data_IF_323719640330
#
_entry.id   IF_323719640330
#
_cell.length_a   1.000
_cell.length_b   1.000
_cell.length_c   1.000
_cell.angle_alpha   90.00
_cell.angle_beta   90.00
_cell.angle_gamma   90.00
#
_symmetry.space_group_name_H-M   'P 1'
#
loop_
_entity.id
_entity.type
_entity.pdbx_description
1 polymer ?
#
# COMPACT_ATOMS: atom_id res chain seq x y z
N UNK A 1 -12.60 -20.30 13.81
CA UNK A 1 -11.42 -19.55 13.27
C UNK A 1 -12.55 -17.80 13.32
N UNK A 2 -12.43 -17.24 14.05
CA UNK A 2 -13.19 -15.96 14.74
C UNK A 2 -12.66 -15.11 13.41
N UNK A 3 -13.73 -14.42 13.39
CA UNK A 3 -13.82 -13.27 12.32
C UNK A 3 -12.89 -11.84 12.42
N UNK A 4 -12.88 -11.79 13.94
CA UNK A 4 -11.85 -10.64 14.41
C UNK A 4 -10.50 -11.59 14.40
N UNK A 5 -9.97 -12.50 14.30
CA UNK A 5 -8.33 -13.20 14.15
C UNK A 5 -8.06 -12.79 12.70
N UNK A 6 -9.01 -12.90 11.99
CA UNK A 6 -8.95 -12.36 10.33
C UNK A 6 -8.78 -10.92 10.66
N UNK A 7 -9.68 -10.22 10.61
CA UNK A 7 -9.55 -8.64 10.83
C UNK A 7 -8.08 -8.50 11.35
N UNK A 8 -7.53 -8.48 12.58
CA UNK A 8 -6.26 -8.29 12.63
C UNK A 8 -5.04 -8.21 12.10
N UNK A 9 -5.24 -9.44 11.09
CA UNK A 9 -4.12 -10.57 10.41
C UNK A 9 -4.28 -9.47 9.29
N UNK A 10 -5.18 -8.85 8.39
CA UNK A 10 -5.59 -8.46 7.72
C UNK A 10 -4.82 -6.45 8.40
N UNK A 11 -5.02 -6.19 9.38
CA UNK A 11 -4.57 -4.83 10.16
C UNK A 11 -2.93 -5.45 9.74
N UNK A 12 -2.52 -5.90 10.29
CA UNK A 12 -1.17 -6.60 10.32
C UNK A 12 -0.06 -5.79 9.57
N UNK A 13 -1.06 -7.14 8.33
CA UNK A 13 -0.28 -6.98 7.17
C UNK A 13 -0.70 -5.24 6.01
N UNK A 14 -1.21 -4.67 6.50
CA UNK A 14 -1.80 -3.08 5.65
C UNK A 14 -1.17 -2.33 6.52
N UNK A 15 -0.47 -2.33 8.00
CA UNK A 15 -0.02 -1.77 8.80
C UNK A 15 1.64 -1.77 8.42
N UNK A 16 2.50 -2.97 8.74
CA UNK A 16 3.32 -3.46 7.64
C UNK A 16 3.82 -2.69 6.07
N UNK A 17 2.83 -3.07 5.54
CA UNK A 17 3.01 -2.91 4.33
C UNK A 17 2.45 -2.20 3.65
N UNK A 18 1.82 -1.56 4.34
CA UNK A 18 0.43 -0.52 3.04
C UNK A 18 1.21 0.99 3.32
N UNK A 19 1.96 1.32 3.84
CA UNK A 19 3.23 2.46 3.76
C UNK A 19 3.94 2.59 2.38
N UNK A 20 4.45 1.27 2.13
CA UNK A 20 5.14 0.75 1.42
C UNK A 20 4.73 0.75 0.00
N UNK A 21 3.30 -0.20 -0.30
CA UNK A 21 2.54 -0.29 -1.31
C UNK A 21 2.12 1.16 -1.87
N UNK A 22 1.28 1.70 -0.94
CA UNK A 22 0.77 3.22 -1.09
C UNK A 22 2.23 4.15 -1.64
N UNK A 23 3.04 4.13 -1.27
CA UNK A 23 3.83 4.55 -1.74
C UNK A 23 5.09 4.36 -3.46
N UNK A 24 4.37 3.25 -3.21
CA UNK A 24 4.83 2.48 -4.70
C UNK A 24 3.65 2.44 -5.78
N UNK A 25 1.90 2.44 -5.34
CA UNK A 25 1.38 3.03 -6.15
C UNK A 25 1.03 4.27 -6.37
N UNK A 26 1.69 4.95 -5.09
CA UNK A 26 1.47 6.73 -5.80
C UNK A 26 2.50 7.27 -6.68
N UNK A 27 3.68 6.51 -7.02
CA UNK A 27 4.78 6.74 -7.65
C UNK A 27 4.30 6.06 -9.27
N UNK A 28 3.53 5.14 -8.94
CA UNK A 28 3.40 4.07 -10.56
C UNK A 28 2.25 5.21 -10.92
N UNK A 29 1.27 5.76 -10.23
CA UNK A 29 -0.12 6.60 -10.91
C UNK A 29 0.38 7.84 -10.91
N UNK A 30 1.23 8.35 -10.22
CA UNK A 30 1.94 9.69 -10.81
C UNK A 30 3.50 9.21 -11.15
N UNK A 31 3.51 8.66 -12.19
CA UNK A 31 4.73 8.63 -12.88
C UNK A 31 4.74 9.91 -13.39
N UNK A 32 6.23 10.74 -13.15
CA UNK A 32 6.35 12.03 -13.13
C UNK A 32 6.39 12.05 -14.65
N UNK A 33 5.46 12.91 -14.90
CA UNK A 33 5.45 13.74 -16.67
C UNK A 33 6.67 13.59 -16.68
N UNK A 34 7.83 12.51 -17.53
CA UNK A 34 9.11 13.50 -17.73
C UNK A 34 8.55 14.15 -18.24
N UNK A 35 8.69 15.56 -18.11
CA UNK A 35 8.93 16.88 -18.68
C UNK A 35 10.43 16.52 -19.71
N UNK A 36 10.38 16.59 -20.48
CA UNK A 36 11.07 16.13 -21.62
C UNK A 36 11.99 17.38 -21.84
N UNK A 37 12.75 18.03 -21.01
CA UNK A 37 13.74 18.98 -20.77
C UNK A 37 14.92 18.91 -21.36
#
# INVERSE_FOLDING_TARGET
MSASAIIMMLVAIVTVWGGMAVSIVHLMRHPEEHDDE
#
